data_IF_912183406519
#
_entry.id   IF_912183406519
#
_cell.length_a   1.000
_cell.length_b   1.000
_cell.length_c   1.000
_cell.angle_alpha   90.00
_cell.angle_beta   90.00
_cell.angle_gamma   90.00
#
_symmetry.space_group_name_H-M   'P 1'
#
loop_
_entity.id
_entity.type
_entity.pdbx_description
1 polymer ?
#
# COMPACT_ATOMS: atom_id res chain seq x y z
N UNK A 1 -1.41 -2.12 9.49
CA UNK A 1 -2.34 -1.14 9.82
C UNK A 1 -3.07 -0.75 9.17
N UNK A 2 -4.60 -0.18 8.77
CA UNK A 2 -5.28 0.45 8.48
C UNK A 2 -5.63 2.08 8.95
N UNK A 3 -5.56 3.23 8.64
CA UNK A 3 -6.42 4.27 8.83
C UNK A 3 -7.77 4.71 8.17
N UNK A 4 -8.63 4.42 9.32
CA UNK A 4 -9.89 4.82 8.19
C UNK A 4 -11.02 4.79 9.20
N UNK A 5 -12.25 5.65 8.82
CA UNK A 5 -13.41 5.40 10.00
C UNK A 5 -14.05 4.44 9.90
N UNK A 6 -14.28 3.66 10.72
CA UNK A 6 -15.29 2.25 10.54
C UNK A 6 -16.17 2.18 11.42
N UNK A 7 -16.51 3.19 11.90
CA UNK A 7 -18.02 3.68 12.60
C UNK A 7 -19.14 4.76 12.06
N UNK A 8 -18.38 5.55 10.78
CA UNK A 8 -19.03 6.71 9.81
C UNK A 8 -19.24 7.83 10.96
N UNK A 9 -18.73 8.46 11.29
CA UNK A 9 -18.73 9.27 12.45
C UNK A 9 -17.78 10.60 12.01
N UNK A 10 -16.92 10.36 10.90
CA UNK A 10 -16.23 11.32 10.45
C UNK A 10 -14.88 11.54 10.80
N UNK A 11 -14.22 11.05 11.76
CA UNK A 11 -12.61 10.64 12.37
C UNK A 11 -12.17 9.44 11.82
N UNK A 12 -11.09 9.60 11.35
CA UNK A 12 -10.23 8.06 11.13
C UNK A 12 -9.74 7.51 12.69
N UNK A 13 -10.38 6.52 12.71
CA UNK A 13 -10.01 5.41 13.25
C UNK A 13 -8.54 4.22 12.88
N UNK A 14 -8.14 3.89 14.03
CA UNK A 14 -6.92 3.09 13.49
C UNK A 14 -7.15 1.60 13.82
N UNK A 15 -7.10 0.40 12.59
CA UNK A 15 -6.88 -0.66 12.51
C UNK A 15 -5.74 -1.35 12.75
N UNK A 16 -5.67 -2.47 13.71
CA UNK A 16 -4.55 -3.62 13.57
C UNK A 16 -5.03 -4.69 13.63
N UNK A 17 -3.87 -5.51 12.97
CA UNK A 17 -3.92 -7.10 12.96
C UNK A 17 -2.91 -7.49 13.99
N UNK A 18 -3.44 -8.18 14.84
CA UNK A 18 -2.77 -8.88 16.08
C UNK A 18 -2.58 -10.57 15.52
N UNK A 19 -1.48 -10.80 15.45
CA UNK A 19 -1.06 -12.20 14.81
C UNK A 19 -1.10 -13.14 15.84
N UNK A 20 -0.60 -12.80 17.07
CA UNK A 20 -0.39 -13.46 18.31
C UNK A 20 -1.46 -13.99 18.82
N UNK A 21 -2.34 -13.17 19.08
CA UNK A 21 -3.91 -13.24 19.83
C UNK A 21 -5.20 -13.60 18.76
N UNK A 22 -4.94 -13.12 17.57
CA UNK A 22 -5.74 -14.04 16.45
C UNK A 22 -7.11 -12.54 16.97
N UNK A 23 -6.42 -11.76 16.99
CA UNK A 23 -7.43 -10.48 17.05
C UNK A 23 -7.29 -9.17 15.79
N UNK A 24 -8.42 -8.66 15.12
CA UNK A 24 -8.03 -7.19 15.11
C UNK A 24 -8.30 -6.23 15.88
N UNK A 25 -7.36 -4.94 16.09
CA UNK A 25 -7.98 -4.27 17.52
C UNK A 25 -8.29 -2.96 16.63
N UNK A 26 -9.26 -2.17 17.53
CA UNK A 26 -9.47 -1.06 16.53
C UNK A 26 -9.43 0.35 17.83
N UNK A 27 -8.95 1.37 17.34
CA UNK A 27 -8.31 2.02 18.13
C UNK A 27 -9.62 3.35 17.40
N UNK A 28 -10.65 3.75 18.52
CA UNK A 28 -11.92 4.50 18.02
C UNK A 28 -10.93 6.15 18.31
N UNK A 29 -11.56 6.91 17.39
CA UNK A 29 -10.77 8.09 17.39
C UNK A 29 -12.05 9.25 17.68
N UNK A 30 -12.38 9.53 19.26
CA UNK A 30 -13.68 10.60 19.59
C UNK A 30 -13.81 12.05 19.00
N UNK A 31 -12.45 12.43 18.28
CA UNK A 31 -11.97 13.81 17.48
C UNK A 31 -10.90 14.30 18.38
N UNK A 32 -10.07 15.19 17.90
CA UNK A 32 -8.95 15.34 18.34
C UNK A 32 -7.79 15.01 19.04
N UNK A 33 -7.57 13.23 18.10
CA UNK A 33 -6.60 12.75 18.33
C UNK A 33 -6.85 11.86 19.77
N UNK A 34 -7.94 11.69 20.01
CA UNK A 34 -8.33 10.88 21.37
C UNK A 34 -8.57 9.52 21.11
N UNK A 35 -8.40 8.51 20.97
CA UNK A 35 -8.20 7.44 20.98
C UNK A 35 -8.33 6.62 22.36
N UNK A 36 -9.78 5.73 22.16
CA UNK A 36 -9.81 4.30 23.32
C UNK A 36 -8.93 3.69 23.48
N UNK A 37 -8.73 2.79 23.76
CA UNK A 37 -7.75 2.18 24.72
C UNK A 37 -7.46 0.19 23.78
N UNK A 38 -7.78 0.62 22.40
CA UNK A 38 -7.79 -0.53 21.47
C UNK A 38 -9.12 -1.14 22.16
N UNK A 39 -9.68 -1.54 21.47
CA UNK A 39 -11.11 -2.54 21.46
C UNK A 39 -10.47 -4.40 20.30
N UNK A 40 -9.86 -4.88 21.23
CA UNK A 40 -9.73 -6.08 20.32
C UNK A 40 -11.37 -6.74 19.68
N UNK A 41 -10.95 -7.39 18.20
CA UNK A 41 -12.15 -8.38 17.96
C UNK A 41 -11.33 -9.60 17.29
N UNK A 42 -12.22 -10.93 18.37
CA UNK A 42 -12.04 -12.10 17.74
C UNK A 42 -12.08 -12.63 16.41
N UNK A 43 -10.66 -13.11 15.32
CA UNK A 43 -11.03 -13.51 14.17
C UNK A 43 -10.81 -14.96 13.62
N UNK A 44 -10.81 -15.61 12.57
CA UNK A 44 -10.26 -17.04 12.80
C UNK A 44 -9.42 -17.31 12.80
N UNK A 45 -8.41 -16.72 12.77
CA UNK A 45 -6.43 -16.44 13.08
C UNK A 45 -5.64 -15.17 12.92
N UNK A 46 -4.62 -15.12 12.99
CA UNK A 46 -4.00 -14.02 13.51
C UNK A 46 -3.31 -13.59 12.27
N UNK A 47 -3.51 -12.14 11.93
CA UNK A 47 -2.78 -11.70 10.74
C UNK A 47 -1.87 -10.90 10.71
N UNK A 48 -1.32 -10.61 9.62
CA UNK A 48 0.30 -9.83 9.66
C UNK A 48 0.20 -8.74 8.63
N UNK A 49 -0.79 -8.86 7.57
CA UNK A 49 -0.77 -8.00 6.67
C UNK A 49 -2.16 -8.12 6.74
N UNK A 50 -2.61 -6.46 6.36
CA UNK A 50 -4.38 -6.29 6.47
C UNK A 50 -4.58 -4.84 5.70
N UNK A 51 -5.74 -4.85 4.86
CA UNK A 51 -5.87 -4.16 3.49
C UNK A 51 -7.13 -3.68 3.62
N UNK A 52 -7.66 -2.65 3.11
CA UNK A 52 -9.34 -2.21 3.43
C UNK A 52 -9.58 -2.07 1.95
N UNK A 53 -10.69 -2.17 1.89
CA UNK A 53 -11.78 -1.86 0.58
C UNK A 53 -13.03 -2.43 0.81
N UNK A 54 -14.12 -1.61 -0.10
CA UNK A 54 -15.37 -2.33 0.34
C UNK A 54 -15.42 -3.71 -0.44
N UNK A 55 -15.41 -5.14 -0.21
CA UNK A 55 -15.54 -5.84 -0.75
C UNK A 55 -16.42 -6.57 -0.99
N UNK A 56 -17.73 -6.02 -0.31
CA UNK A 56 -19.12 -6.18 -0.81
C UNK A 56 -20.27 -5.61 -1.33
N UNK A 57 -19.72 -3.71 -1.62
CA UNK A 57 -20.75 -2.99 -2.51
C UNK A 57 -21.65 -2.58 -1.19
N UNK A 58 -21.31 -2.26 -0.03
CA UNK A 58 -22.44 -1.49 0.87
C UNK A 58 -21.80 -0.09 1.39
N UNK A 59 -20.80 0.34 0.43
CA UNK A 59 -20.29 1.58 0.99
C UNK A 59 -19.70 1.61 2.35
N UNK A 60 -19.00 0.37 2.88
CA UNK A 60 -18.32 0.53 4.43
C UNK A 60 -17.25 -0.24 3.78
N UNK A 61 -15.58 0.02 4.53
CA UNK A 61 -14.48 -0.36 4.05
C UNK A 61 -14.56 -1.28 5.37
N UNK A 62 -14.90 -2.60 4.49
CA UNK A 62 -14.22 -3.94 5.13
C UNK A 62 -12.64 -4.54 4.99
N UNK A 63 -12.51 -5.07 5.74
CA UNK A 63 -10.93 -5.71 5.93
C UNK A 63 -10.86 -7.21 5.81
N UNK A 64 -9.12 -7.13 4.94
CA UNK A 64 -8.66 -7.98 4.42
C UNK A 64 -7.51 -8.31 4.97
N UNK A 65 -7.42 -9.72 5.82
CA UNK A 65 -6.54 -10.10 6.50
C UNK A 65 -5.49 -11.38 6.19
N UNK A 66 -3.96 -11.70 6.02
CA UNK A 66 -3.28 -12.62 6.02
C UNK A 66 -1.97 -12.93 6.44
N UNK A 67 -1.54 -14.22 6.81
CA UNK A 67 -0.22 -14.42 7.04
C UNK A 67 0.89 -14.53 5.86
N UNK A 68 1.37 -13.14 5.68
CA UNK A 68 2.44 -13.41 4.84
C UNK A 68 3.16 -14.69 4.77
N UNK A 69 3.46 -15.31 3.59
CA UNK A 69 4.75 -16.89 3.56
C UNK A 69 4.54 -17.75 4.61
N UNK A 70 3.69 -17.76 5.37
CA UNK A 70 3.08 -18.93 6.17
C UNK A 70 1.74 -19.69 5.75
N UNK A 71 0.67 -18.66 5.68
CA UNK A 71 -0.31 -19.49 5.42
C UNK A 71 -1.44 -19.19 3.74
N UNK A 72 -1.82 -20.13 3.60
CA UNK A 72 -2.94 -19.90 2.53
C UNK A 72 -3.95 -19.58 2.35
N UNK A 73 -4.65 -19.14 3.76
CA UNK A 73 -5.83 -18.71 3.92
C UNK A 73 -5.41 -17.15 4.08
N UNK A 74 -6.41 -16.48 3.71
CA UNK A 74 -6.93 -14.89 3.70
C UNK A 74 -8.44 -14.86 4.43
N UNK A 75 -8.98 -13.79 5.10
CA UNK A 75 -9.80 -13.27 6.06
C UNK A 75 -10.04 -12.28 5.63
N UNK A 76 -11.94 -12.16 5.01
CA UNK A 76 -12.30 -10.97 4.85
C UNK A 76 -13.35 -10.74 6.00
N UNK A 77 -12.91 -9.29 6.72
CA UNK A 77 -14.11 -9.49 7.91
C UNK A 77 -14.67 -8.38 7.27
N UNK A 78 -16.03 -8.60 7.13
CA UNK A 78 -17.18 -7.40 6.99
C UNK A 78 -17.32 -6.52 7.89
N UNK A 79 -17.13 -5.27 7.55
CA UNK A 79 -17.62 -3.62 8.77
C UNK A 79 -18.84 -3.92 8.96
N UNK A 80 -19.80 -3.74 9.48
CA UNK A 80 -21.26 -2.85 9.50
C UNK A 80 -21.75 -1.87 9.81
N UNK A 81 -20.65 -1.09 10.13
CA UNK A 81 -20.38 0.63 9.57
C UNK A 81 -20.99 1.14 10.82
N UNK A 82 -20.72 0.52 11.88
CA UNK A 82 -20.32 1.11 13.62
C UNK A 82 -19.34 0.69 14.26
N UNK A 83 -18.50 0.06 13.78
CA UNK A 83 -16.91 -0.70 14.33
C UNK A 83 -17.68 -1.99 15.09
N UNK A 84 -18.19 -2.60 14.29
CA UNK A 84 -18.58 -3.73 14.77
C UNK A 84 -18.25 -4.98 13.05
N UNK A 85 -17.80 -6.05 13.51
CA UNK A 85 -17.56 -7.05 12.62
C UNK A 85 -17.89 -8.38 13.18
N UNK A 86 -19.05 -8.39 12.42
CA UNK A 86 -20.02 -9.46 13.06
C UNK A 86 -20.06 -10.98 11.51
N UNK A 87 -19.10 -10.83 10.75
CA UNK A 87 -19.18 -11.55 9.48
C UNK A 87 -17.48 -11.90 9.42
N UNK A 88 -17.32 -12.43 9.30
CA UNK A 88 -15.91 -13.15 8.63
C UNK A 88 -15.91 -14.27 7.16
N UNK A 89 -14.89 -14.03 5.86
CA UNK A 89 -15.18 -14.95 5.28
C UNK A 89 -13.61 -15.33 4.98
N UNK A 90 -13.33 -16.42 5.52
CA UNK A 90 -12.23 -17.45 5.13
C UNK A 90 -12.17 -17.93 3.40
N UNK A 91 -10.60 -17.50 3.04
CA UNK A 91 -10.67 -17.84 1.65
C UNK A 91 -9.43 -18.36 1.50
N UNK A 92 -9.48 -19.85 0.84
CA UNK A 92 -8.47 -20.37 0.95
C UNK A 92 -7.71 -20.50 -0.35
N UNK A 93 -6.42 -20.10 -0.59
CA UNK A 93 -5.68 -19.50 -2.00
C UNK A 93 -4.96 -21.24 -2.43
N UNK A 94 -4.43 -20.77 -3.45
CA UNK A 94 -3.69 -22.63 -3.94
C UNK A 94 -2.59 -22.41 -3.40
N UNK A 95 -1.65 -21.49 -2.68
CA UNK A 95 -0.22 -21.62 -2.22
C UNK A 95 0.01 -20.32 -1.32
N UNK A 96 0.81 -20.04 -0.33
CA UNK A 96 1.35 -19.26 0.48
C UNK A 96 0.87 -18.37 -0.01
N UNK A 97 0.35 -17.55 0.57
CA UNK A 97 0.27 -15.62 0.15
C UNK A 97 1.47 -14.72 0.15
N UNK A 98 1.78 -14.23 -0.71
CA UNK A 98 3.40 -13.68 -0.23
C UNK A 98 2.82 -12.55 0.10
N UNK A 99 2.04 -11.59 -1.09
CA UNK A 99 1.35 -10.25 -1.00
C UNK A 99 0.19 -10.22 -1.73
N UNK A 100 -0.52 -9.12 -1.43
CA UNK A 100 -2.06 -9.14 -2.25
C UNK A 100 -1.95 -7.55 -2.72
N UNK A 101 -3.08 -7.06 -3.57
CA UNK A 101 -3.18 -5.88 -3.97
C UNK A 101 -4.56 -5.64 -3.80
N UNK A 102 -5.41 -4.87 -4.17
CA UNK A 102 -6.74 -4.63 -4.46
C UNK A 102 -6.94 -3.75 -5.27
N UNK A 103 -8.08 -4.55 -6.42
CA UNK A 103 -8.66 -3.28 -6.89
C UNK A 103 -9.91 -4.06 -8.11
N UNK A 104 -10.76 -3.12 -8.66
CA UNK A 104 -11.60 -3.66 -9.79
C UNK A 104 -11.31 -3.79 -11.10
N UNK A 105 -10.50 -5.05 -11.00
CA UNK A 105 -9.64 -5.33 -11.72
C UNK A 105 -10.66 -5.16 -13.64
N UNK A 106 -11.78 -5.97 -13.27
CA UNK A 106 -12.91 -6.06 -14.09
C UNK A 106 -13.57 -5.31 -14.62
N UNK A 107 -13.66 -4.24 -14.16
CA UNK A 107 -14.79 -2.88 -14.13
C UNK A 107 -15.99 -3.45 -13.67
N UNK A 108 -16.49 -4.60 -13.26
CA UNK A 108 -17.90 -4.48 -12.43
C UNK A 108 -17.92 -3.73 -11.83
N UNK A 109 -17.65 -3.20 -10.67
CA UNK A 109 -17.60 -2.20 -9.67
C UNK A 109 -17.41 -3.15 -8.66
N UNK A 110 -16.67 -4.06 -8.17
CA UNK A 110 -16.59 -5.42 -7.51
C UNK A 110 -14.84 -4.99 -7.40
N UNK A 111 -14.70 -5.11 -5.89
CA UNK A 111 -12.88 -5.21 -5.57
C UNK A 111 -12.45 -6.16 -5.67
N UNK A 112 -11.62 -6.37 -6.69
CA UNK A 112 -10.80 -7.69 -7.34
C UNK A 112 -9.53 -8.17 -6.15
N UNK A 113 -9.23 -9.82 -6.37
CA UNK A 113 -8.07 -9.52 -5.54
C UNK A 113 -6.53 -9.90 -6.37
N UNK A 114 -6.00 -9.57 -6.33
CA UNK A 114 -4.72 -9.81 -6.91
C UNK A 114 -3.96 -10.58 -5.70
N UNK A 115 -3.11 -11.44 -6.37
CA UNK A 115 -2.14 -12.30 -5.29
C UNK A 115 -0.73 -12.74 -5.82
N UNK A 116 0.39 -12.52 -5.49
CA UNK A 116 1.62 -13.26 -5.69
C UNK A 116 1.68 -14.49 -4.47
N UNK A 117 2.56 -15.38 -4.63
CA UNK A 117 2.63 -16.76 -3.82
C UNK A 117 4.10 -16.71 -3.41
N UNK A 118 5.01 -17.01 -2.53
CA UNK A 118 6.15 -17.24 -2.18
C UNK A 118 6.37 -18.67 -3.22
N UNK A 119 8.24 -18.49 -3.77
CA UNK A 119 8.27 -18.83 -4.99
C UNK A 119 8.08 -19.70 -6.03
N UNK A 120 6.98 -19.07 -6.24
CA UNK A 120 5.73 -19.38 -7.70
C UNK A 120 5.81 -18.22 -8.73
N UNK A 121 6.49 -18.00 -9.56
CA UNK A 121 6.00 -16.78 -10.96
C UNK A 121 4.54 -17.18 -11.27
N UNK A 122 4.71 -15.46 -11.54
CA UNK A 122 3.37 -15.47 -12.32
C UNK A 122 2.08 -14.37 -10.81
N UNK A 123 1.32 -13.86 -11.78
CA UNK A 123 0.42 -13.14 -10.64
C UNK A 123 -1.15 -14.19 -11.03
N UNK A 124 -1.91 -13.84 -9.73
CA UNK A 124 -3.16 -14.51 -9.68
C UNK A 124 -3.96 -13.61 -9.33
N UNK A 125 -5.25 -13.72 -10.25
CA UNK A 125 -6.17 -12.91 -9.55
C UNK A 125 -7.87 -14.02 -9.45
N UNK A 126 -8.21 -13.34 -8.35
CA UNK A 126 -9.31 -13.81 -7.64
C UNK A 126 -10.53 -13.25 -7.90
N UNK A 127 -11.58 -13.02 -8.85
CA UNK A 127 -12.91 -11.91 -9.04
C UNK A 127 -13.39 -12.12 -7.89
N UNK A 128 -14.32 -11.21 -7.57
CA UNK A 128 -14.99 -11.05 -6.83
C UNK A 128 -16.79 -10.61 -7.90
N UNK A 129 -17.35 -11.87 -7.32
CA UNK A 129 -18.17 -12.31 -8.40
C UNK A 129 -19.87 -11.39 -7.64
N UNK A 130 -19.48 -10.95 -6.63
CA UNK A 130 -20.59 -9.97 -5.60
C UNK A 130 -21.22 -10.73 -4.98
N UNK A 131 -21.38 -10.63 -3.60
CA UNK A 131 -22.82 -11.13 -2.59
C UNK A 131 -21.55 -12.26 -1.82
N UNK A 132 -20.46 -11.71 -1.74
CA UNK A 132 -18.98 -12.33 -1.07
C UNK A 132 -19.14 -14.31 -1.97
N UNK A 133 -19.48 -13.86 -3.21
CA UNK A 133 -18.55 -14.93 -4.34
C UNK A 133 -17.34 -14.27 -5.03
N UNK A 134 -16.28 -15.68 -5.50
CA UNK A 134 -15.30 -15.41 -5.36
C UNK A 134 -14.72 -16.41 -6.63
N UNK A 135 -14.65 -15.97 -7.64
CA UNK A 135 -13.99 -16.73 -8.72
C UNK A 135 -12.91 -17.78 -8.35
N UNK A 136 -12.66 -18.76 -9.21
CA UNK A 136 -11.42 -19.41 -8.76
C UNK A 136 -10.25 -18.52 -9.63
N UNK A 137 -9.08 -18.93 -9.04
CA UNK A 137 -8.04 -18.24 -9.46
C UNK A 137 -7.45 -18.21 -10.65
N UNK A 138 -7.25 -17.02 -11.49
CA UNK A 138 -6.98 -16.76 -13.10
C UNK A 138 -5.19 -16.84 -12.65
N UNK A 139 -4.78 -17.45 -13.31
CA UNK A 139 -3.19 -16.88 -13.30
C UNK A 139 -2.34 -16.45 -14.76
N UNK A 140 -2.04 -15.16 -14.62
CA UNK A 140 -1.10 -14.32 -15.19
C UNK A 140 0.10 -14.79 -15.48
N UNK A 141 0.94 -15.46 -15.93
CA UNK A 141 2.50 -15.59 -16.50
C UNK A 141 3.48 -14.49 -16.04
N UNK A 142 4.73 -14.23 -15.69
CA UNK A 142 5.82 -13.63 -15.43
C UNK A 142 6.61 -13.87 -15.65
N UNK A 143 7.67 -13.88 -15.98
CA UNK A 143 9.05 -14.58 -16.37
C UNK A 143 9.59 -14.68 -14.96
N UNK A 144 9.34 -13.61 -14.12
CA UNK A 144 10.59 -13.86 -13.06
C UNK A 144 9.56 -13.56 -11.50
N UNK A 145 10.49 -14.20 -11.08
CA UNK A 145 9.56 -13.94 -9.14
C UNK A 145 9.32 -12.62 -9.00
N UNK A 146 7.87 -13.12 -7.77
CA UNK A 146 7.39 -11.47 -8.29
C UNK A 146 7.62 -11.51 -6.22
N UNK A 147 8.24 -10.26 -5.53
CA UNK A 147 7.84 -10.32 -4.33
C UNK A 147 6.63 -9.49 -3.55
N UNK A 148 6.74 -8.50 -4.45
CA UNK A 148 5.47 -7.75 -3.94
C UNK A 148 5.21 -6.81 -5.61
N UNK A 149 4.20 -6.40 -5.22
CA UNK A 149 3.37 -5.50 -6.91
C UNK A 149 2.70 -4.53 -6.19
N UNK A 150 2.32 -3.96 -6.97
CA UNK A 150 1.24 -2.82 -6.98
C UNK A 150 -0.04 -2.98 -8.32
N UNK A 151 -0.88 -2.51 -8.43
CA UNK A 151 -1.64 -2.29 -8.93
C UNK A 151 -2.63 -0.98 -9.17
N UNK A 152 -2.55 -0.73 -10.40
CA UNK A 152 -2.97 0.52 -10.60
C UNK A 152 -4.42 0.26 -11.64
N UNK A 153 -5.54 1.09 -11.70
CA UNK A 153 -6.64 1.26 -12.23
C UNK A 153 -5.99 2.55 -13.76
N UNK A 154 -5.61 2.33 -14.62
CA UNK A 154 -4.80 3.37 -15.09
C UNK A 154 -5.96 3.35 -16.51
N UNK A 155 -6.41 4.69 -16.90
CA UNK A 155 -7.27 4.93 -17.33
C UNK A 155 -6.96 6.09 -18.70
N UNK A 156 -6.14 5.50 -19.62
CA UNK A 156 -5.13 5.78 -20.50
C UNK A 156 -4.85 4.70 -21.90
N UNK A 157 -5.05 5.47 -23.02
CA UNK A 157 -4.86 5.02 -24.50
C UNK A 157 -5.15 3.07 -24.60
N UNK A 158 -6.71 3.42 -24.11
CA UNK A 158 -6.83 1.80 -23.95
C UNK A 158 -6.71 0.64 -23.69
N UNK A 159 -5.89 0.88 -22.26
CA UNK A 159 -5.64 0.25 -21.35
C UNK A 159 -6.50 0.47 -20.00
N UNK A 160 -6.27 -0.40 -19.36
CA UNK A 160 -7.35 -0.36 -18.30
C UNK A 160 -6.64 -0.59 -16.68
N UNK A 161 -5.40 -1.45 -16.27
CA UNK A 161 -4.71 -1.99 -15.23
C UNK A 161 -3.36 -2.03 -15.66
N UNK A 162 -2.79 -1.72 -14.54
CA UNK A 162 -1.08 -1.79 -14.52
C UNK A 162 -0.86 -2.90 -13.42
N UNK A 163 -0.39 -3.78 -13.45
CA UNK A 163 0.50 -4.85 -12.15
C UNK A 163 2.21 -4.75 -12.56
N UNK A 164 2.38 -3.89 -11.61
CA UNK A 164 4.05 -3.54 -11.15
C UNK A 164 4.45 -4.44 -10.17
N UNK A 165 5.13 -5.69 -11.04
CA UNK A 165 5.61 -7.04 -10.13
C UNK A 165 6.81 -6.78 -9.95
N UNK A 166 8.03 -6.78 -9.08
CA UNK A 166 9.01 -6.52 -8.81
C UNK A 166 9.70 -7.79 -7.75
N UNK A 167 11.27 -7.47 -7.66
CA UNK A 167 11.66 -8.65 -7.26
C UNK A 167 13.44 -8.27 -7.43
N UNK A 168 14.27 -7.80 -5.97
CA UNK A 168 15.03 -7.10 -6.44
C UNK A 168 16.36 -7.03 -7.37
N UNK A 169 16.02 -6.03 -8.24
CA UNK A 169 17.00 -5.28 -9.11
C UNK A 169 15.85 -5.34 -10.30
N UNK A 170 14.76 -5.75 -10.49
CA UNK A 170 13.92 -5.63 -11.53
C UNK A 170 12.01 -5.65 -11.30
N UNK A 171 11.74 -4.90 -12.55
CA UNK A 171 10.33 -4.11 -11.90
C UNK A 171 9.67 -4.46 -13.36
N UNK A 172 8.87 -5.80 -13.77
CA UNK A 172 8.02 -6.20 -14.63
C UNK A 172 7.10 -5.69 -14.84
N UNK A 173 6.37 -4.91 -15.73
CA UNK A 173 4.85 -4.40 -15.71
C UNK A 173 4.11 -5.47 -16.80
N UNK A 174 2.99 -5.60 -16.19
CA UNK A 174 1.74 -6.22 -17.22
C UNK A 174 0.58 -5.01 -17.27
N UNK A 175 0.44 -4.68 -18.97
CA UNK A 175 -0.49 -4.46 -19.23
C UNK A 175 -2.03 -4.75 -18.94
N UNK A 176 -2.57 -4.67 -18.73
CA UNK A 176 -4.01 -4.60 -18.99
C UNK A 176 -4.64 -4.86 -20.21
N UNK A 177 -5.67 -4.85 -21.50
CA UNK A 177 -6.40 -4.65 -22.58
C UNK A 177 -8.14 -4.14 -21.76
N UNK A 178 -8.63 -3.95 -22.45
CA UNK A 178 -10.34 -3.90 -22.89
C UNK A 178 -10.92 -4.99 -22.89
N UNK A 179 -10.18 -6.10 -22.95
CA UNK A 179 -10.89 -7.99 -23.27
C UNK A 179 -10.12 -8.38 -21.28
N UNK A 180 -10.23 -7.86 -20.61
CA UNK A 180 -9.86 -8.02 -19.13
C UNK A 180 -8.68 -9.22 -19.14
N UNK A 181 -8.04 -9.11 -20.46
CA UNK A 181 -6.75 -9.76 -20.05
C UNK A 181 -5.73 -9.04 -19.99
N UNK A 182 -3.85 -9.16 -19.56
CA UNK A 182 -2.47 -9.21 -19.59
C UNK A 182 -1.84 -9.65 -20.86
N UNK A 183 -1.53 -8.73 -21.43
CA UNK A 183 -1.13 -8.96 -23.31
C UNK A 183 0.71 -8.79 -23.05
N UNK A 184 0.74 -7.50 -22.56
CA UNK A 184 2.36 -7.50 -22.86
C UNK A 184 2.90 -7.27 -21.38
N UNK A 185 4.30 -7.71 -20.96
CA UNK A 185 4.78 -7.72 -20.15
C UNK A 185 6.64 -7.08 -20.63
N UNK A 186 6.45 -6.02 -19.71
CA UNK A 186 7.41 -4.97 -20.23
C UNK A 186 8.68 -4.73 -18.36
N UNK A 187 9.46 -5.34 -19.13
CA UNK A 187 10.71 -5.56 -17.76
C UNK A 187 11.41 -3.65 -17.81
N UNK A 188 11.87 -3.20 -17.01
CA UNK A 188 12.47 -2.11 -16.92
C UNK A 188 13.65 -2.50 -15.57
N UNK A 189 14.97 -2.49 -16.01
CA UNK A 189 16.06 -2.29 -14.65
C UNK A 189 16.35 -1.18 -14.75
N UNK A 190 15.87 -0.94 -13.11
CA UNK A 190 16.02 0.36 -12.52
C UNK A 190 17.56 0.32 -12.37
N UNK A 191 18.55 -0.39 -12.56
CA UNK A 191 20.10 -0.53 -12.24
C UNK A 191 20.31 -0.27 -10.97
N UNK A 192 18.82 -0.83 -9.52
CA UNK A 192 18.75 -1.08 -8.23
C UNK A 192 18.01 -2.35 -7.70
N UNK A 193 18.31 -2.43 -6.55
CA UNK A 193 18.14 -3.54 -5.77
C UNK A 193 16.49 -2.40 -5.06
N UNK A 194 14.82 -2.94 -5.79
CA UNK A 194 13.69 -2.57 -5.77
C UNK A 194 13.45 -3.15 -4.23
N UNK A 195 13.00 -2.20 -3.50
CA UNK A 195 12.40 -2.25 -2.05
C UNK A 195 10.73 -2.34 -2.14
N UNK A 196 10.67 -1.48 -2.74
CA UNK A 196 8.89 -0.76 -2.72
C UNK A 196 8.51 0.37 -4.17
N UNK A 197 7.75 -0.02 -4.43
CA UNK A 197 6.98 1.26 -5.49
C UNK A 197 5.35 1.67 -5.09
N UNK A 198 5.76 3.24 -5.58
CA UNK A 198 4.74 4.11 -5.61
C UNK A 198 4.28 4.36 -6.76
N UNK A 199 3.09 4.58 -6.73
CA UNK A 199 2.61 5.00 -8.21
C UNK A 199 1.69 6.61 -7.84
N UNK A 200 2.56 7.44 -8.62
CA UNK A 200 1.79 8.99 -8.14
C UNK A 200 2.01 9.83 -9.83
N UNK A 201 1.57 11.01 -9.88
CA UNK A 201 1.39 11.90 -11.19
C UNK A 201 2.01 12.43 -9.95
N UNK A 202 3.41 13.16 -10.31
CA UNK A 202 4.16 13.81 -9.46
C UNK A 202 4.93 15.01 -9.73
N UNK A 203 4.72 14.87 -10.78
CA UNK A 203 4.92 16.61 -11.73
C UNK A 203 3.50 17.20 -12.37
N UNK A 204 2.03 16.62 -11.87
CA UNK A 204 1.17 17.21 -12.41
C UNK A 204 0.63 17.07 -14.04
N UNK A 205 1.14 16.16 -14.68
CA UNK A 205 0.99 15.75 -15.81
C UNK A 205 -0.34 15.08 -16.66
N UNK A 206 -0.83 14.46 -15.66
CA UNK A 206 -1.92 13.89 -15.49
C UNK A 206 -1.44 12.14 -16.23
N UNK A 207 -0.44 12.01 -16.32
CA UNK A 207 0.43 10.84 -16.33
C UNK A 207 0.60 10.36 -14.83
N UNK A 208 0.70 8.76 -15.21
CA UNK A 208 0.99 8.20 -13.27
C UNK A 208 2.52 7.48 -13.56
N UNK A 209 3.22 8.46 -12.48
CA UNK A 209 5.07 8.01 -12.29
C UNK A 209 5.02 6.80 -11.58
N UNK A 210 6.05 6.23 -11.79
CA UNK A 210 6.66 5.40 -11.19
C UNK A 210 7.82 5.61 -9.74
N UNK A 211 7.33 5.81 -8.44
CA UNK A 211 8.51 6.32 -7.72
C UNK A 211 8.82 5.02 -7.00
N UNK A 212 10.38 4.93 -7.15
CA UNK A 212 11.40 3.39 -6.87
C UNK A 212 11.96 3.26 -5.61
N UNK A 213 11.76 3.24 -4.37
CA UNK A 213 12.26 3.07 -2.93
C UNK A 213 13.56 2.11 -3.74
N UNK A 214 14.58 2.56 -3.21
CA UNK A 214 15.79 1.19 -3.20
C UNK A 214 16.58 0.90 -1.84
N UNK A 215 16.72 -0.47 -1.84
CA UNK A 215 17.63 -0.34 -0.98
C UNK A 215 19.29 -0.39 -0.84
N UNK A 216 19.42 -0.20 -2.19
CA UNK A 216 21.29 0.58 -2.42
C UNK A 216 22.09 1.47 -1.94
N UNK A 217 22.88 1.38 -1.58
CA UNK A 217 23.97 2.39 -0.95
C UNK A 217 24.06 3.80 -1.44
N UNK A 218 23.57 4.05 -2.96
CA UNK A 218 24.05 5.02 -3.82
C UNK A 218 23.08 5.78 -4.73
N UNK A 219 22.11 5.69 -3.97
CA UNK A 219 20.68 6.29 -4.41
C UNK A 219 19.21 6.09 -3.60
N UNK A 220 18.77 6.73 -2.70
CA UNK A 220 17.55 6.10 -1.95
C UNK A 220 15.94 5.93 -2.59
N UNK A 221 15.81 6.53 -3.42
CA UNK A 221 14.73 6.59 -4.54
C UNK A 221 15.08 7.22 -6.06
N UNK A 222 14.05 6.77 -6.97
CA UNK A 222 13.90 7.41 -8.16
C UNK A 222 12.96 6.98 -8.73
N UNK A 223 12.29 8.14 -9.67
CA UNK A 223 11.39 8.66 -10.25
C UNK A 223 11.29 8.11 -11.56
N UNK A 224 10.56 7.42 -12.05
CA UNK A 224 10.31 7.42 -13.45
C UNK A 224 9.17 8.11 -14.16
N UNK A 225 9.36 8.30 -14.78
CA UNK A 225 8.27 9.57 -15.21
C UNK A 225 7.68 8.85 -16.54
N UNK A 226 6.54 8.92 -16.53
CA UNK A 226 5.70 8.33 -17.74
C UNK A 226 5.17 9.49 -18.75
N UNK A 227 5.75 9.47 -20.12
CA UNK A 227 5.27 10.44 -21.09
C UNK A 227 4.07 9.81 -21.80
N UNK A 228 4.18 10.46 -22.84
CA UNK A 228 2.17 9.94 -23.57
C UNK A 228 2.88 8.68 -24.35
N UNK A 229 3.69 7.65 -23.92
CA UNK A 229 4.03 6.37 -24.53
C UNK A 229 3.97 5.59 -23.08
N UNK A 230 3.89 4.19 -23.57
CA UNK A 230 4.00 3.37 -22.47
C UNK A 230 5.70 2.83 -21.85
N UNK A 231 6.34 4.08 -22.43
CA UNK A 231 7.87 4.02 -22.08
C UNK A 231 7.96 5.02 -21.19
N UNK A 232 8.52 5.11 -19.99
CA UNK A 232 9.71 5.33 -18.64
C UNK A 232 10.87 5.91 -19.25
N UNK A 233 10.79 7.17 -19.36
CA UNK A 233 12.33 7.67 -20.25
C UNK A 233 13.91 8.24 -19.54
N UNK A 234 12.97 8.55 -18.29
CA UNK A 234 14.55 8.98 -17.19
C UNK A 234 13.93 8.72 -15.79
N UNK A 235 14.79 8.12 -15.13
CA UNK A 235 15.27 8.24 -13.92
C UNK A 235 16.07 9.69 -13.35
N UNK A 236 15.32 9.61 -12.38
CA UNK A 236 16.07 11.05 -11.86
C UNK A 236 16.49 10.34 -10.20
N UNK A 237 17.66 10.25 -9.71
CA UNK A 237 18.24 9.79 -8.91
C UNK A 237 18.10 10.52 -7.53
N UNK A 238 17.83 10.25 -6.51
CA UNK A 238 18.05 11.28 -5.26
C UNK A 238 18.88 10.65 -4.03
N UNK A 239 19.89 11.27 -3.50
CA UNK A 239 20.78 10.48 -2.94
C UNK A 239 20.79 10.83 -1.59
N UNK A 240 20.78 10.33 -0.55
CA UNK A 240 20.89 9.88 0.45
C UNK A 240 21.54 9.08 1.37
N UNK A 241 22.10 8.63 2.29
CA UNK A 241 23.05 7.82 2.96
C UNK A 241 22.93 6.53 3.65
N UNK A 242 21.59 5.77 3.15
CA UNK A 242 21.13 4.68 3.90
C UNK A 242 20.00 4.05 3.36
N UNK A 243 19.72 2.56 3.59
CA UNK A 243 18.63 1.81 3.23
C UNK A 243 16.93 2.29 3.63
N UNK A 244 16.57 2.27 2.55
CA UNK A 244 14.73 2.26 2.67
C UNK A 244 14.13 1.00 3.42
N UNK A 245 12.99 1.27 4.06
CA UNK A 245 11.83 0.44 4.51
C UNK A 245 10.56 0.94 4.00
N UNK A 246 10.12 2.21 3.98
CA UNK A 246 8.84 1.96 3.04
C UNK A 246 8.77 3.71 2.60
N UNK A 247 7.81 3.91 1.85
CA UNK A 247 7.85 4.92 1.17
C UNK A 247 6.66 5.21 1.22
N UNK A 248 5.85 6.45 1.24
CA UNK A 248 5.03 6.79 1.18
C UNK A 248 4.84 8.06 0.72
N UNK A 249 3.72 8.79 0.14
CA UNK A 249 3.07 10.14 -0.67
C UNK A 249 2.05 10.94 -0.24
N UNK A 250 2.16 12.23 -0.16
CA UNK A 250 0.85 12.87 0.30
C UNK A 250 1.39 14.68 0.37
N UNK A 251 0.84 15.94 0.28
CA UNK A 251 0.76 16.92 0.09
C UNK A 251 0.94 17.10 1.90
N UNK A 252 2.44 17.25 2.34
CA UNK A 252 2.68 17.96 3.70
C UNK A 252 2.52 19.28 4.01
N UNK A 253 2.59 19.76 3.38
CA UNK A 253 2.65 21.43 3.10
C UNK A 253 1.08 22.47 2.99
N UNK A 254 0.48 21.52 1.80
CA UNK A 254 -0.92 22.09 1.30
C UNK A 254 -0.38 22.92 0.52
N UNK A 255 0.62 22.77 -0.22
CA UNK A 255 1.44 23.29 -1.76
C UNK A 255 0.34 23.11 -3.26
N UNK A 256 -0.11 21.91 -2.75
CA UNK A 256 -1.13 20.67 -4.31
C UNK A 256 -0.17 19.91 -4.81
N UNK A 257 1.09 19.51 -4.34
CA UNK A 257 2.12 18.59 -4.51
C UNK A 257 2.21 17.74 -3.85
N UNK A 258 2.30 16.53 -4.40
CA UNK A 258 2.81 15.08 -3.92
C UNK A 258 3.88 15.63 -3.16
N UNK A 259 4.21 15.02 -1.62
CA UNK A 259 5.24 15.06 -1.43
C UNK A 259 5.82 13.57 -0.97
N UNK A 260 6.97 13.13 -0.90
CA UNK A 260 7.67 11.78 -0.17
C UNK A 260 7.87 11.48 0.89
N UNK A 261 7.98 10.65 1.60
CA UNK A 261 8.13 10.50 3.25
C UNK A 261 9.09 8.78 2.88
N UNK A 262 10.00 8.69 3.47
CA UNK A 262 10.79 7.42 3.05
C UNK A 262 11.07 7.27 4.84
N UNK A 263 11.15 5.95 5.12
CA UNK A 263 11.22 5.52 6.87
C UNK A 263 12.32 5.13 6.58
N UNK A 264 13.14 5.19 7.86
CA UNK A 264 14.60 4.55 7.43
C UNK A 264 14.15 3.64 9.00
N UNK A 265 14.55 2.35 9.41
CA UNK A 265 14.30 1.52 10.26
C UNK A 265 15.92 1.50 11.08
N UNK A 266 16.61 0.95 10.40
CA UNK A 266 17.60 0.72 11.28
C UNK A 266 18.20 1.82 11.77
N UNK A 267 17.87 3.24 11.21
CA UNK A 267 18.24 4.45 11.70
C UNK A 267 17.15 5.02 12.70
N UNK A 268 16.31 4.79 13.10
CA UNK A 268 15.25 5.29 14.05
C UNK A 268 14.52 6.67 13.71
N UNK A 269 14.51 6.76 12.12
CA UNK A 269 13.89 7.97 11.60
C UNK A 269 13.08 8.05 10.15
N UNK A 270 12.50 9.49 9.48
CA UNK A 270 11.99 9.36 8.74
C UNK A 270 13.06 10.71 8.04
N UNK A 271 12.57 10.40 6.51
CA UNK A 271 13.01 11.82 5.91
C UNK A 271 11.65 12.11 4.92
N UNK A 272 11.76 13.27 4.77
CA UNK A 272 10.51 14.65 4.07
C UNK A 272 10.80 15.09 2.86
N UNK A 273 10.69 14.83 1.49
CA UNK A 273 11.31 15.51 0.53
C UNK A 273 9.67 15.72 0.10
N UNK A 274 10.30 17.51 0.00
CA UNK A 274 9.30 18.31 -0.89
C UNK A 274 9.17 18.62 -1.76
N UNK A 275 8.32 18.37 -2.42
CA UNK A 275 7.77 18.28 -3.90
C UNK A 275 7.51 19.76 -4.38
N UNK A 276 9.08 20.90 -4.94
CA UNK A 276 8.58 22.17 -5.48
C UNK A 276 8.44 22.00 -6.90
N UNK A 277 7.93 21.45 -7.60
CA UNK A 277 7.67 20.76 -8.80
C UNK A 277 9.10 20.89 -9.73
N UNK A 278 8.26 20.73 -11.25
CA UNK A 278 9.53 20.63 -12.00
C UNK A 278 9.98 19.59 -12.23
N UNK A 279 9.64 18.41 -11.28
CA UNK A 279 10.12 17.10 -11.25
C UNK A 279 11.82 17.24 -10.06
N UNK A 280 11.49 18.31 -9.22
CA UNK A 280 12.34 18.47 -8.26
C UNK A 280 11.68 18.29 -7.27
N UNK A 281 13.05 18.02 -6.41
CA UNK A 281 12.82 18.16 -4.35
C UNK A 281 13.64 18.70 -3.90
N UNK A 282 13.32 19.29 -3.05
CA UNK A 282 14.48 19.86 -2.41
C UNK A 282 14.86 18.82 -0.95
N UNK A 283 15.92 18.58 -0.47
CA UNK A 283 16.43 17.63 0.36
C UNK A 283 16.10 17.91 1.89
N UNK A 284 15.78 17.09 2.41
CA UNK A 284 15.01 16.86 3.25
C UNK A 284 15.15 17.31 4.94
N UNK A 285 14.25 17.38 5.76
CA UNK A 285 14.14 17.81 6.98
C UNK A 285 14.25 16.25 7.71
N UNK A 286 14.62 15.71 8.27
CA UNK A 286 14.89 14.39 8.83
C UNK A 286 14.36 14.65 10.37
N UNK A 287 13.18 13.45 10.80
CA UNK A 287 13.01 13.27 12.02
C UNK A 287 13.38 12.02 12.71
N UNK A 288 13.54 12.13 13.87
CA UNK A 288 14.30 10.95 14.74
C UNK A 288 12.43 10.51 15.35
N UNK A 289 12.81 9.17 15.66
CA UNK A 289 11.75 8.37 16.05
C UNK A 289 12.16 7.83 17.73
N UNK A 290 11.63 7.44 18.38
CA UNK A 290 12.58 5.96 19.22
C UNK A 290 12.28 5.12 19.37
N UNK A 291 11.34 4.40 17.82
CA UNK A 291 12.09 3.50 17.59
C UNK A 291 11.97 2.87 16.37
N UNK A 292 11.76 1.82 15.77
CA UNK A 292 12.17 1.28 14.38
C UNK A 292 11.12 1.76 13.67
N UNK A 293 10.99 2.61 12.29
CA UNK A 293 9.70 3.04 12.07
C UNK A 293 9.55 1.91 11.07
N UNK A 294 8.30 0.84 10.58
CA UNK A 294 8.00 -0.40 9.66
C UNK A 294 7.20 -0.05 9.10
N UNK A 295 6.26 1.26 9.04
CA UNK A 295 5.29 1.38 7.94
C UNK A 295 4.64 3.42 8.44
N UNK A 296 4.11 3.53 7.40
CA UNK A 296 3.62 5.01 7.80
C UNK A 296 2.08 5.35 6.90
N UNK A 297 1.23 6.02 7.49
CA UNK A 297 0.17 6.51 6.41
C UNK A 297 0.03 8.08 6.77
N UNK A 298 -0.60 8.71 6.25
CA UNK A 298 -0.79 9.69 5.54
C UNK A 298 -2.24 10.23 5.98
N UNK A 299 -3.01 11.09 6.97
CA UNK A 299 -3.96 11.05 7.19
C UNK A 299 -4.16 12.42 7.84
N UNK A 300 -5.68 13.03 7.60
CA UNK A 300 -5.74 14.47 8.35
C UNK A 300 -6.75 13.69 9.58
N UNK A 301 -5.91 13.62 10.41
CA UNK A 301 -6.78 12.95 11.61
C UNK A 301 -7.43 13.26 12.78
N UNK A 302 -6.99 15.07 12.35
CA UNK A 302 -7.62 15.79 13.72
C UNK A 302 -8.79 16.59 12.89
N UNK A 303 -9.32 15.88 11.75
CA UNK A 303 -9.85 17.33 10.62
C UNK A 303 -9.60 18.53 10.27
N UNK A 304 -8.65 18.94 10.67
CA UNK A 304 -8.05 20.70 10.41
C UNK A 304 -7.74 20.76 9.10
N UNK A 305 -7.50 19.61 8.25
CA UNK A 305 -6.55 20.13 6.78
C UNK A 305 -5.81 19.98 6.53
N UNK A 306 -4.95 19.64 7.65
CA UNK A 306 -3.51 19.48 7.41
C UNK A 306 -3.57 17.47 7.66
N UNK A 307 -2.13 16.74 6.76
CA UNK A 307 -1.89 15.91 7.12
C UNK A 307 -0.99 15.52 8.09
N UNK A 308 -1.37 14.59 8.95
CA UNK A 308 -0.49 13.78 9.79
C UNK A 308 0.04 12.43 9.19
N UNK A 309 1.40 12.16 9.55
CA UNK A 309 1.92 10.99 9.62
C UNK A 309 2.05 10.39 10.30
N UNK A 310 1.14 8.90 10.77
CA UNK A 310 1.02 7.82 11.77
C UNK A 310 1.72 6.83 11.19
N UNK A 311 2.75 6.85 12.28
CA UNK A 311 4.29 5.85 11.88
C UNK A 311 3.69 4.68 13.02
N UNK A 312 3.99 3.44 12.32
CA UNK A 312 4.32 2.36 13.33
C UNK A 312 5.56 1.68 13.26
N UNK A 313 5.98 1.32 13.94
CA UNK A 313 7.12 0.53 14.20
C UNK A 313 7.33 -0.57 16.05
N UNK A 314 8.55 -0.71 15.81
CA UNK A 314 8.90 -1.96 17.12
C UNK A 314 10.17 -1.22 17.69
N UNK A 315 10.51 -1.44 18.85
CA UNK A 315 11.74 -1.05 19.68
C UNK A 315 12.03 -2.83 20.05
N UNK A 316 12.88 -3.26 21.37
CA UNK A 316 12.68 -4.42 21.25
C UNK A 316 11.53 -5.42 21.39
N UNK A 317 10.68 -4.61 22.06
CA UNK A 317 9.65 -5.75 22.93
C UNK A 317 8.33 -4.69 22.79
N UNK A 318 8.29 -3.84 22.48
CA UNK A 318 6.81 -2.95 22.10
C UNK A 318 6.80 -2.24 20.90
N UNK A 319 5.55 -2.30 20.60
CA UNK A 319 5.01 -1.83 19.20
C UNK A 319 4.90 -0.43 19.23
N UNK A 320 4.96 0.66 18.79
CA UNK A 320 4.79 2.24 18.92
C UNK A 320 3.70 2.33 17.77
N UNK A 321 2.81 3.32 17.63
CA UNK A 321 2.28 4.31 17.13
C UNK A 321 2.04 5.32 17.32
N UNK A 322 2.67 6.13 16.42
CA UNK A 322 3.30 7.63 16.45
C UNK A 322 2.48 8.83 15.73
N UNK A 323 1.63 9.73 15.88
CA UNK A 323 1.47 10.62 15.34
C UNK A 323 2.09 11.92 15.06
N UNK A 324 2.77 12.71 13.84
CA UNK A 324 3.52 13.41 13.79
C UNK A 324 2.68 14.57 13.13
N UNK A 325 2.92 15.83 13.72
CA UNK A 325 2.18 16.67 12.61
C UNK A 325 2.99 17.87 12.50
N UNK A 326 3.41 18.07 10.92
CA UNK A 326 4.30 18.44 10.47
C UNK A 326 3.55 20.44 10.27
N UNK A 327 4.29 21.32 11.38
CA UNK A 327 4.01 22.49 10.71
C UNK A 327 4.77 23.10 10.06
N UNK A 328 4.21 23.77 8.27
CA UNK A 328 4.61 24.15 7.31
C UNK A 328 5.38 25.44 7.50
#
# INVERSE_FOLDING_TARGET
MVIVDVNEDNHADIVIGDRANSHLIIFLNSANNQFNNGIPHDIDFGICYLFEADMNNDNKIDFIGFQGGSSTLMIIIYNTGNGTFNRTKTLKMNSKIKYIDLADINQDNYIDIVVVYSGIPGVYIVFNMANGNFSNETRYEMKDLVNRFKVLNIHDNQRFNLILGYNDGNVSILFGNHNKSFIDEVNYSPESLVHTILLNDIDNDNNTDIIIGNRDRDFNFQILFKENSDTFYQSFKYPVELDNTFLIKGDLNNDQQSDIILGHNSHQRIGLYFNVGNRTFINSTIYSTDFEPQNAQLVDINNDGHMEIILIGTDSIVSYIEILSINP
#
